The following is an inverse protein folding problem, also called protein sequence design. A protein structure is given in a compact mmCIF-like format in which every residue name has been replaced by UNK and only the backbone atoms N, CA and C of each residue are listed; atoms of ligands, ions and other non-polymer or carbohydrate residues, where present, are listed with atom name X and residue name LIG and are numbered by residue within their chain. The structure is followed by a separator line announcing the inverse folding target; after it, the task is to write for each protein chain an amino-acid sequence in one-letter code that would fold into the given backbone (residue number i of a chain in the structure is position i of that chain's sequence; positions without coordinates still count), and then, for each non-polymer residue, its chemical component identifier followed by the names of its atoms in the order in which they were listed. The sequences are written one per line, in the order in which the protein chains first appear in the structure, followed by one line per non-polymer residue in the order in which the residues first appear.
data_IF_175001794758
#
_entry.id   IF_175001794758
#
_cell.length_a   1.000
_cell.length_b   1.000
_cell.length_c   1.000
_cell.angle_alpha   90.00
_cell.angle_beta   90.00
_cell.angle_gamma   90.00
#
_symmetry.space_group_name_H-M   'P 1'
#
loop_
_entity.id
_entity.type
_entity.pdbx_description
1 polymer ?
#
# COMPACT_ATOMS: atom_id res chain seq x y z
N UNK A 1 14.75 -2.87 15.24
CA UNK A 1 14.13 -2.50 13.49
C UNK A 1 13.90 -3.80 13.17
N UNK A 2 12.51 -3.93 12.33
CA UNK A 2 12.75 -5.02 11.44
C UNK A 2 13.21 -5.22 10.10
N UNK A 3 13.74 -5.90 9.52
CA UNK A 3 14.43 -6.09 8.11
C UNK A 3 13.49 -6.74 7.43
N UNK A 4 13.17 -6.56 5.81
CA UNK A 4 12.49 -7.35 6.06
C UNK A 4 13.37 -7.50 4.05
N UNK A 5 13.97 -8.87 3.69
CA UNK A 5 15.18 -8.56 2.65
C UNK A 5 15.19 -10.38 2.18
N UNK A 6 15.82 -10.66 0.89
CA UNK A 6 16.57 -11.23 0.38
C UNK A 6 17.47 -11.75 1.72
N UNK A 7 17.21 -13.15 1.87
CA UNK A 7 17.69 -14.51 3.16
C UNK A 7 19.37 -13.33 2.64
N UNK A 8 20.01 -13.70 1.85
CA UNK A 8 21.56 -13.20 1.33
C UNK A 8 22.18 -11.96 2.05
N UNK A 9 21.10 -10.92 2.29
CA UNK A 9 21.37 -9.21 3.02
C UNK A 9 21.42 -9.79 4.25
N UNK A 10 21.32 -10.84 5.07
CA UNK A 10 21.85 -10.86 6.11
C UNK A 10 24.01 -11.40 6.35
N UNK A 11 24.01 -12.12 5.62
CA UNK A 11 25.11 -12.56 5.67
C UNK A 11 26.63 -11.21 5.48
N UNK A 12 25.75 -10.35 4.21
CA UNK A 12 26.31 -8.81 4.12
C UNK A 12 26.23 -8.07 5.85
N UNK A 13 25.37 -8.01 6.37
CA UNK A 13 24.92 -7.16 7.72
C UNK A 13 25.78 -7.90 8.24
N UNK A 14 26.30 -9.38 8.47
CA UNK A 14 26.69 -10.17 9.67
C UNK A 14 28.41 -9.67 9.40
N UNK A 15 28.70 -9.86 7.65
CA UNK A 15 30.05 -9.47 8.01
C UNK A 15 30.48 -7.74 7.72
N UNK A 16 29.99 -7.00 7.54
CA UNK A 16 30.19 -5.63 8.10
C UNK A 16 29.71 -5.92 9.45
N UNK A 17 28.88 -6.40 10.51
CA UNK A 17 29.53 -5.97 11.63
C UNK A 17 30.18 -6.48 12.43
N UNK A 18 31.00 -7.30 11.73
CA UNK A 18 31.99 -8.48 12.01
C UNK A 18 33.34 -7.87 12.04
N UNK A 19 33.56 -7.14 10.75
CA UNK A 19 34.45 -5.88 10.32
C UNK A 19 34.38 -4.85 11.33
N UNK A 20 33.21 -3.92 11.46
CA UNK A 20 32.96 -2.67 11.98
C UNK A 20 33.40 -2.70 13.71
N UNK A 21 33.53 -4.21 14.22
CA UNK A 21 32.85 -4.34 15.40
C UNK A 21 31.97 -3.55 15.81
N UNK A 22 30.74 -2.67 15.01
CA UNK A 22 29.69 -2.25 15.31
C UNK A 22 28.51 -2.82 16.42
N UNK A 23 28.69 -2.29 17.33
CA UNK A 23 27.32 -3.05 18.02
C UNK A 23 25.75 -1.90 18.12
N UNK A 24 24.97 -2.23 17.52
CA UNK A 24 23.51 -1.80 17.68
C UNK A 24 23.60 -1.24 18.63
N UNK A 25 22.87 0.00 19.21
CA UNK A 25 21.77 -0.35 20.08
C UNK A 25 20.18 -0.26 20.14
N UNK A 26 20.13 -1.15 19.16
CA UNK A 26 18.70 -1.09 18.91
C UNK A 26 18.73 -2.89 18.05
N UNK A 27 17.66 -3.83 18.82
CA UNK A 27 17.44 -4.85 18.45
C UNK A 27 17.06 -4.92 16.90
N UNK A 28 18.00 -5.80 15.73
CA UNK A 28 17.94 -5.72 14.68
C UNK A 28 16.99 -7.62 14.43
N UNK A 29 15.96 -7.58 13.92
CA UNK A 29 14.82 -8.76 13.49
C UNK A 29 14.91 -8.70 12.14
N UNK A 30 15.65 -9.84 11.41
CA UNK A 30 15.70 -10.03 10.17
C UNK A 30 14.90 -10.99 9.85
N UNK A 31 14.24 -10.39 8.33
CA UNK A 31 13.18 -11.43 8.31
C UNK A 31 12.90 -11.78 6.86
N UNK A 32 13.28 -13.20 6.61
CA UNK A 32 13.63 -13.75 4.80
C UNK A 32 12.34 -13.65 4.28
N UNK A 33 12.19 -12.25 3.35
CA UNK A 33 11.24 -12.70 2.32
C UNK A 33 10.87 -14.20 1.24
N UNK A 34 9.90 -14.19 1.20
CA UNK A 34 9.47 -15.06 0.06
C UNK A 34 9.19 -14.64 -1.68
N UNK A 35 9.82 -14.64 -2.40
CA UNK A 35 9.31 -14.00 -3.62
C UNK A 35 8.30 -14.32 -4.24
N UNK A 36 7.83 -15.78 -4.25
CA UNK A 36 7.14 -16.77 -4.96
C UNK A 36 5.34 -16.41 -4.67
N UNK A 37 5.42 -15.84 -3.18
CA UNK A 37 4.22 -16.05 -2.34
C UNK A 37 3.92 -14.32 -1.86
N UNK A 38 2.61 -14.32 -1.71
CA UNK A 38 2.31 -12.69 -0.86
C UNK A 38 3.04 -13.33 0.61
N UNK A 39 3.36 -12.75 1.75
CA UNK A 39 3.82 -12.91 2.97
C UNK A 39 3.15 -11.76 3.65
N UNK A 40 2.78 -11.99 4.95
CA UNK A 40 2.08 -10.76 5.79
C UNK A 40 3.49 -10.15 6.49
N UNK A 41 3.61 -9.08 6.28
CA UNK A 41 4.80 -8.30 7.42
C UNK A 41 4.89 -8.09 8.33
N UNK A 42 3.44 -7.28 8.57
CA UNK A 42 3.36 -6.39 9.35
C UNK A 42 1.34 -6.30 9.86
N UNK A 43 1.41 -6.45 10.94
CA UNK A 43 -0.07 -6.67 11.58
C UNK A 43 -0.29 -6.14 13.03
N UNK A 44 -0.90 -4.71 12.76
CA UNK A 44 -1.41 -3.80 14.13
C UNK A 44 -2.95 -3.73 14.23
N UNK A 45 -3.74 -2.76 15.07
CA UNK A 45 -4.63 -2.39 14.83
C UNK A 45 -4.86 -1.18 13.87
N UNK A 46 -4.40 -0.81 13.35
CA UNK A 46 -4.32 0.31 12.33
C UNK A 46 -3.93 -0.18 10.95
N UNK A 47 -3.18 -1.04 10.69
CA UNK A 47 -2.38 -1.49 9.73
C UNK A 47 -2.03 -3.09 9.13
N UNK A 48 -2.25 -2.98 8.25
CA UNK A 48 -1.48 -4.30 7.50
C UNK A 48 -0.47 -4.07 6.44
N UNK A 49 0.85 -4.97 6.69
CA UNK A 49 1.50 -4.74 4.81
C UNK A 49 1.85 -5.69 4.70
N UNK A 50 1.77 -6.39 3.25
CA UNK A 50 1.75 -7.62 2.75
C UNK A 50 3.20 -7.24 1.42
N UNK A 51 3.80 -8.11 1.35
CA UNK A 51 4.67 -8.39 0.14
C UNK A 51 4.11 -8.76 -0.95
N UNK A 52 4.04 -9.14 -2.20
CA UNK A 52 3.35 -9.75 -3.09
C UNK A 52 4.47 -10.07 -4.35
N UNK A 53 4.72 -11.26 -5.29
CA UNK A 53 5.31 -11.75 -6.41
C UNK A 53 5.24 -10.37 -7.74
N UNK A 54 6.72 -9.92 -7.73
CA UNK A 54 6.51 -9.00 -8.59
C UNK A 54 7.24 -10.01 -10.04
N UNK A 55 7.47 -9.28 -11.45
CA UNK A 55 8.31 -10.49 -12.32
C UNK A 55 9.88 -8.82 -12.57
N UNK A 56 10.77 -9.05 -12.33
CA UNK A 56 11.83 -8.92 -12.28
C UNK A 56 13.19 -9.67 -12.68
N UNK A 57 13.94 -9.24 -13.00
CA UNK A 57 15.78 -9.76 -13.08
C UNK A 57 16.46 -10.79 -11.91
N UNK A 58 16.04 -9.82 -10.96
CA UNK A 58 16.17 -10.32 -9.53
C UNK A 58 15.39 -11.01 -8.29
N UNK A 59 15.10 -11.50 -7.95
CA UNK A 59 14.50 -11.17 -7.08
C UNK A 59 13.45 -10.49 -6.12
N UNK A 60 12.38 -9.48 -6.53
CA UNK A 60 11.66 -8.64 -6.18
C UNK A 60 10.03 -8.71 -5.81
N UNK A 61 9.42 -8.00 -5.07
CA UNK A 61 8.17 -7.93 -4.39
C UNK A 61 7.86 -6.57 -4.82
N UNK A 62 6.37 -6.47 -4.54
CA UNK A 62 5.60 -5.37 -4.80
C UNK A 62 5.46 -5.55 -2.96
N UNK A 63 4.57 -4.27 -2.40
CA UNK A 63 4.41 -3.77 -1.25
C UNK A 63 2.71 -3.47 -1.55
N UNK A 64 2.28 -3.95 -0.43
CA UNK A 64 0.53 -3.40 -0.05
C UNK A 64 0.30 -2.92 1.39
N UNK A 65 0.22 -1.61 1.18
CA UNK A 65 -0.37 -1.15 2.34
C UNK A 65 -1.92 -0.96 2.55
N UNK A 66 -2.25 -1.21 3.67
CA UNK A 66 -3.44 -1.79 3.77
C UNK A 66 -4.37 -1.42 5.36
N UNK A 67 -5.00 0.22 5.30
CA UNK A 67 -5.70 0.41 6.58
C UNK A 67 -6.77 -0.82 7.13
N UNK A 68 -6.77 -0.91 8.26
CA UNK A 68 -7.90 -1.48 9.07
C UNK A 68 -9.19 -0.42 9.09
N UNK A 69 -10.39 -0.75 8.85
CA UNK A 69 -11.34 -0.01 9.29
C UNK A 69 -11.37 0.48 10.65
N UNK A 70 -11.58 1.84 10.65
CA UNK A 70 -11.62 2.13 12.05
C UNK A 70 -12.89 1.92 12.62
N UNK A 71 -12.75 2.30 13.58
CA UNK A 71 -13.97 2.27 15.05
C UNK A 71 -14.96 3.25 14.32
N UNK A 72 -16.39 3.04 14.81
CA UNK A 72 -17.02 4.37 14.60
C UNK A 72 -16.92 5.06 15.18
N UNK A 73 -17.03 6.09 15.23
CA UNK A 73 -17.63 7.82 16.10
C UNK A 73 -18.57 7.76 16.38
N UNK A 74 -18.62 7.89 18.09
CA UNK A 74 -20.04 7.98 18.82
C UNK A 74 -19.90 9.74 18.75
N UNK A 75 -21.34 10.19 18.40
CA UNK A 75 -22.59 11.23 18.65
C UNK A 75 -22.10 11.64 19.77
N UNK A 76 -21.83 13.09 20.28
CA UNK A 76 -21.47 13.55 21.28
C UNK A 76 -22.81 13.67 22.13
N UNK A 77 -23.38 14.12 21.36
CA UNK A 77 -24.59 14.64 22.32
C UNK A 77 -25.54 13.34 23.11
N UNK A 78 -25.54 11.91 22.22
CA UNK A 78 -26.52 11.10 22.43
C UNK A 78 -25.32 10.15 23.55
N UNK A 79 -24.41 10.61 24.01
CA UNK A 79 -23.93 9.92 25.30
C UNK A 79 -24.58 10.35 26.38
N UNK A 80 -24.83 11.72 26.38
CA UNK A 80 -25.76 12.64 27.59
C UNK A 80 -27.07 11.74 27.34
N UNK A 81 -27.18 12.23 26.40
CA UNK A 81 -29.08 12.44 26.31
C UNK A 81 -29.63 10.96 26.99
N UNK A 82 -28.43 9.50 26.77
CA UNK A 82 -28.89 7.77 26.77
C UNK A 82 -27.97 7.51 27.92
N UNK A 83 -27.76 8.41 28.52
CA UNK A 83 -26.65 7.98 29.66
C UNK A 83 -25.44 6.78 29.62
N UNK A 84 -24.82 7.07 28.16
CA UNK A 84 -23.79 5.72 28.03
C UNK A 84 -22.50 5.63 28.85
N UNK A 85 -22.83 4.86 29.25
CA UNK A 85 -21.08 4.38 29.73
C UNK A 85 -19.81 3.86 28.82
N UNK A 86 -18.87 4.15 29.34
CA UNK A 86 -17.66 3.72 29.02
C UNK A 86 -17.64 2.59 28.08
N UNK A 87 -18.47 0.97 28.85
CA UNK A 87 -18.14 0.03 27.68
C UNK A 87 -19.39 -0.08 26.58
N UNK A 88 -20.58 0.76 27.44
CA UNK A 88 -21.91 0.60 26.08
C UNK A 88 -20.99 1.35 24.80
N UNK A 89 -20.20 2.63 24.81
CA UNK A 89 -19.46 3.28 23.89
C UNK A 89 -18.80 2.86 23.14
N UNK A 90 -18.22 1.75 23.83
CA UNK A 90 -16.96 0.75 23.04
C UNK A 90 -17.74 -0.24 22.39
N UNK A 91 -18.91 -0.93 22.83
CA UNK A 91 -19.57 -1.95 22.25
C UNK A 91 -20.14 -1.17 20.64
N UNK A 92 -20.18 -0.09 21.46
CA UNK A 92 -21.56 0.49 20.04
C UNK A 92 -20.36 1.52 19.01
N UNK A 93 -19.01 1.57 19.22
CA UNK A 93 -17.91 1.94 18.27
C UNK A 93 -17.43 0.71 17.66
N UNK A 94 -17.50 -0.39 18.31
CA UNK A 94 -17.36 -1.73 17.67
C UNK A 94 -18.85 -2.33 16.82
N UNK A 95 -19.27 -1.83 16.45
CA UNK A 95 -20.75 -1.99 15.80
C UNK A 95 -21.99 -2.78 16.68
N UNK A 96 -21.37 -2.96 17.92
CA UNK A 96 -22.55 -4.09 19.08
C UNK A 96 -23.22 -2.91 19.52
N UNK A 97 -24.85 -3.43 19.51
CA UNK A 97 -26.02 -3.39 20.26
C UNK A 97 -25.47 -3.47 21.62
N UNK A 98 -26.27 -2.16 22.28
CA UNK A 98 -26.50 -2.64 24.11
C UNK A 98 -27.33 -2.26 24.40
N UNK A 99 -27.85 -2.68 25.66
CA UNK A 99 -28.97 -2.14 26.69
C UNK A 99 -28.34 -0.89 27.77
N UNK A 100 -29.49 -0.45 27.67
CA UNK A 100 -28.89 0.96 28.58
C UNK A 100 -30.25 1.12 29.28
N UNK A 101 -30.16 1.36 30.36
CA UNK A 101 -31.44 1.74 31.47
C UNK A 101 -32.82 0.65 30.81
N UNK A 102 -32.54 -0.89 30.18
CA UNK A 102 -33.66 -1.69 29.79
C UNK A 102 -34.11 -0.86 28.08
N UNK A 103 -33.51 -0.07 27.63
CA UNK A 103 -33.56 0.31 26.22
C UNK A 103 -32.46 -0.70 25.56
N UNK A 104 -32.80 -0.72 24.01
CA UNK A 104 -31.95 -1.69 23.54
C UNK A 104 -31.50 -0.44 22.22
N UNK A 105 -30.28 0.15 22.58
CA UNK A 105 -29.46 1.11 21.92
C UNK A 105 -28.94 0.26 20.55
N UNK A 106 -29.26 0.92 19.64
CA UNK A 106 -28.56 0.32 18.07
C UNK A 106 -27.31 1.21 17.76
N UNK A 107 -25.97 0.69 17.49
CA UNK A 107 -25.00 1.40 17.11
C UNK A 107 -25.28 2.27 16.28
N UNK A 108 -26.24 1.68 15.03
CA UNK A 108 -26.13 2.32 14.05
C UNK A 108 -27.47 4.05 14.15
N UNK A 109 -27.67 4.38 15.36
CA UNK A 109 -28.49 5.27 15.72
C UNK A 109 -27.37 6.32 16.60
N UNK A 110 -26.47 6.19 16.90
CA UNK A 110 -25.89 6.44 17.87
C UNK A 110 -23.96 6.88 17.16
N UNK A 111 -23.87 6.45 16.58
CA UNK A 111 -22.90 6.58 16.13
C UNK A 111 -22.47 6.69 14.66
N UNK A 112 -21.59 7.14 13.90
CA UNK A 112 -21.30 7.43 12.68
C UNK A 112 -19.75 6.75 11.99
N UNK A 113 -20.31 6.46 10.69
CA UNK A 113 -18.63 5.73 10.03
C UNK A 113 -17.56 6.36 10.52
N UNK A 114 -16.56 5.80 10.69
CA UNK A 114 -15.14 5.92 11.53
C UNK A 114 -14.57 6.35 9.84
N UNK A 115 -13.50 6.72 9.76
CA UNK A 115 -12.57 7.34 8.56
C UNK A 115 -12.66 5.69 7.52
N UNK A 116 -12.52 6.40 6.35
CA UNK A 116 -12.36 5.33 5.62
C UNK A 116 -11.09 4.45 5.57
N UNK A 117 -10.95 3.05 5.61
CA UNK A 117 -9.39 2.66 5.56
C UNK A 117 -9.03 3.19 4.09
N UNK A 118 -8.04 3.50 4.52
CA UNK A 118 -6.92 3.93 2.73
C UNK A 118 -6.13 2.57 2.51
N UNK A 119 -5.71 2.25 1.02
CA UNK A 119 -4.66 1.55 0.72
C UNK A 119 -4.15 2.15 -0.16
N UNK A 120 -2.59 1.55 -0.31
CA UNK A 120 -1.90 2.19 -1.19
C UNK A 120 -0.76 0.45 -1.74
N UNK A 121 -0.63 0.55 -2.77
CA UNK A 121 0.14 -0.44 -3.80
C UNK A 121 1.57 0.40 -4.22
N UNK A 122 2.85 -0.32 -3.84
CA UNK A 122 3.76 -0.01 -4.58
C UNK A 122 4.31 -1.32 -5.68
N UNK A 123 4.82 -1.09 -6.78
CA UNK A 123 5.15 -1.87 -7.67
C UNK A 123 5.90 -1.24 -8.13
N UNK A 124 7.38 -1.80 -7.94
CA UNK A 124 8.33 -0.91 -8.79
C UNK A 124 9.18 -2.29 -9.04
N UNK A 125 10.28 -2.06 -9.96
CA UNK A 125 10.69 -3.07 -10.76
C UNK A 125 10.24 -4.09 -11.09
N UNK A 126 9.35 -3.97 -11.78
CA UNK A 126 8.57 -5.39 -12.23
C UNK A 126 7.90 -5.24 -14.13
N UNK A 127 8.20 -6.25 -14.82
CA UNK A 127 7.73 -5.97 -16.11
C UNK A 127 6.23 -6.17 -15.95
N UNK A 128 5.69 -5.94 -16.92
CA UNK A 128 4.24 -5.86 -17.10
C UNK A 128 3.59 -7.63 -16.66
N UNK A 129 2.64 -7.48 -15.60
CA UNK A 129 2.55 -9.12 -14.88
C UNK A 129 1.10 -8.81 -14.50
N UNK A 130 0.04 -9.24 -15.60
CA UNK A 130 -1.39 -9.18 -14.90
C UNK A 130 -1.11 -10.06 -13.55
N UNK A 131 -0.74 -10.84 -13.35
CA UNK A 131 -0.77 -12.05 -11.96
C UNK A 131 -0.78 -10.87 -10.51
N UNK A 132 -0.26 -9.67 -10.49
CA UNK A 132 0.09 -8.73 -9.38
C UNK A 132 -1.77 -8.81 -9.09
N UNK A 133 -2.00 -8.24 -10.44
CA UNK A 133 -4.07 -7.69 -9.74
C UNK A 133 -4.63 -7.80 -8.71
N UNK A 134 -4.65 -9.69 -8.16
CA UNK A 134 -5.40 -9.96 -7.50
C UNK A 134 -5.19 -9.54 -5.94
N UNK A 135 -3.35 -9.18 -6.01
CA UNK A 135 -3.14 -8.80 -4.74
C UNK A 135 -3.57 -7.30 -4.55
N UNK A 136 -3.66 -6.17 -5.85
CA UNK A 136 -3.75 -5.00 -5.60
C UNK A 136 -4.99 -4.28 -6.17
N UNK A 137 -5.97 -5.28 -5.99
CA UNK A 137 -7.63 -4.82 -6.11
C UNK A 137 -7.95 -3.80 -5.21
N UNK A 138 -8.83 -2.98 -5.88
CA UNK A 138 -9.49 -1.71 -5.32
C UNK A 138 -8.64 -0.88 -4.40
N UNK A 139 -7.17 -1.23 -4.57
CA UNK A 139 -6.55 0.18 -3.78
C UNK A 139 -7.01 1.31 -4.30
N UNK A 140 -6.59 2.16 -3.12
CA UNK A 140 -7.16 3.75 -3.37
C UNK A 140 -5.81 4.15 -4.22
N UNK A 141 -4.30 4.25 -4.34
CA UNK A 141 -3.66 3.99 -4.74
C UNK A 141 -2.55 3.34 -5.72
N UNK A 142 -1.92 3.30 -6.52
CA UNK A 142 -1.16 2.45 -7.10
C UNK A 142 0.07 3.42 -7.44
N UNK A 143 1.27 3.05 -6.88
CA UNK A 143 2.87 3.34 -7.43
C UNK A 143 3.16 2.43 -8.17
N UNK A 144 3.30 2.43 -9.31
CA UNK A 144 4.19 1.53 -10.58
C UNK A 144 4.83 2.01 -11.41
N UNK A 145 5.87 1.52 -11.20
CA UNK A 145 7.04 1.84 -12.38
C UNK A 145 6.48 2.14 -13.38
N UNK A 146 7.34 2.77 -14.72
CA UNK A 146 6.92 3.43 -15.49
C UNK A 146 8.13 3.80 -16.52
N UNK A 147 9.63 2.70 -16.62
CA UNK A 147 10.32 3.02 -17.03
C UNK A 147 10.41 3.61 -18.45
N UNK A 148 9.73 3.20 -19.34
CA UNK A 148 9.67 3.79 -20.60
C UNK A 148 8.47 3.87 -21.16
N UNK A 149 8.48 5.25 -22.12
CA UNK A 149 7.14 5.29 -23.27
C UNK A 149 6.70 4.05 -23.86
N UNK A 150 6.05 3.75 -24.38
CA UNK A 150 4.91 2.33 -25.41
C UNK A 150 6.45 2.05 -26.16
N UNK A 151 6.78 3.42 -27.06
CA UNK A 151 7.61 3.53 -28.19
C UNK A 151 8.88 2.03 -27.80
N UNK A 152 9.00 2.11 -26.74
CA UNK A 152 9.97 0.95 -26.44
C UNK A 152 9.81 0.04 -25.52
N UNK A 153 8.67 -0.45 -25.71
CA UNK A 153 7.76 -1.23 -25.39
C UNK A 153 8.86 -2.76 -25.44
N UNK A 154 9.15 -3.04 -26.71
CA UNK A 154 9.72 -4.39 -26.50
C UNK A 154 11.29 -4.55 -25.80
N UNK A 155 11.69 -3.15 -25.35
CA UNK A 155 12.88 -2.84 -24.57
C UNK A 155 12.09 -3.15 -23.14
N UNK A 156 11.52 -2.38 -22.86
CA UNK A 156 10.86 -2.52 -21.58
C UNK A 156 10.60 -4.34 -21.06
N UNK A 157 10.08 -4.99 -22.09
CA UNK A 157 9.55 -6.69 -21.78
C UNK A 157 11.17 -6.63 -21.95
N UNK A 158 12.13 -6.77 -22.44
CA UNK A 158 13.85 -7.26 -22.45
C UNK A 158 14.39 -6.97 -21.29
N UNK A 159 14.02 -6.35 -20.50
CA UNK A 159 14.71 -5.59 -19.36
C UNK A 159 13.72 -6.04 -18.18
N UNK A 160 12.80 -6.28 -18.23
CA UNK A 160 11.84 -6.51 -17.29
C UNK A 160 10.88 -5.48 -16.69
N UNK A 161 10.92 -4.33 -17.05
CA UNK A 161 10.20 -3.37 -16.75
C UNK A 161 8.98 -3.02 -17.66
N UNK A 162 8.22 -1.73 -17.03
CA UNK A 162 7.07 -1.37 -18.08
C UNK A 162 6.64 -0.43 -18.69
N UNK A 163 5.81 -0.51 -19.61
CA UNK A 163 5.76 0.90 -20.24
C UNK A 163 4.76 2.03 -19.06
N UNK A 164 4.36 3.26 -19.38
CA UNK A 164 3.45 4.30 -19.03
C UNK A 164 2.00 3.34 -19.05
N UNK A 165 1.94 3.22 -20.45
CA UNK A 165 0.49 2.42 -20.72
C UNK A 165 0.40 1.34 -20.09
N UNK A 166 1.39 0.38 -19.87
CA UNK A 166 1.59 -1.04 -19.31
C UNK A 166 0.96 -0.51 -18.00
N UNK A 167 1.47 0.05 -16.98
CA UNK A 167 1.05 0.90 -15.85
C UNK A 167 -0.18 1.32 -15.63
N UNK A 168 -0.92 1.66 -16.59
CA UNK A 168 -2.39 2.35 -16.72
C UNK A 168 -3.18 1.52 -16.74
N UNK A 169 -2.93 0.63 -17.49
CA UNK A 169 -3.60 -1.09 -17.93
C UNK A 169 -3.57 -1.74 -16.41
N UNK A 170 -2.50 -1.67 -16.04
CA UNK A 170 -2.91 -2.65 -14.71
C UNK A 170 -3.43 -1.59 -13.27
N UNK A 171 -3.58 -0.47 -13.22
CA UNK A 171 -4.12 0.47 -12.55
C UNK A 171 -6.00 0.37 -12.89
N UNK A 172 -5.96 0.37 -14.39
CA UNK A 172 -7.62 0.15 -14.85
C UNK A 172 -7.77 -1.38 -14.48
N UNK A 173 -7.26 -2.33 -14.24
CA UNK A 173 -7.83 -3.54 -14.16
C UNK A 173 -7.48 -3.89 -12.92
N UNK A 174 -6.79 -3.37 -11.78
CA UNK A 174 -6.52 -3.53 -10.73
C UNK A 174 -7.70 -2.62 -9.80
N UNK A 175 -8.71 -1.90 -10.68
CA UNK A 175 -9.84 -0.44 -10.05
C UNK A 175 -9.52 -0.17 -9.12
N UNK A 176 -8.20 0.49 -9.34
CA UNK A 176 -7.54 1.86 -8.56
C UNK A 176 -8.11 2.97 -8.64
N UNK A 177 -7.91 4.25 -7.71
CA UNK A 177 -8.70 5.08 -7.68
C UNK A 177 -7.66 6.67 -8.12
N UNK A 178 -6.28 6.06 -7.96
CA UNK A 178 -4.91 7.35 -8.46
C UNK A 178 -3.96 6.44 -8.87
N UNK A 179 -3.24 6.23 -10.01
CA UNK A 179 -2.13 5.98 -10.43
C UNK A 179 -0.81 6.94 -10.39
N UNK A 180 0.09 6.83 -9.63
CA UNK A 180 1.36 7.57 -9.48
C UNK A 180 2.50 6.70 -10.08
N UNK A 181 3.15 7.28 -11.12
CA UNK A 181 3.63 6.76 -12.11
C UNK A 181 5.10 7.23 -11.46
N UNK A 182 6.31 6.20 -11.73
CA UNK A 182 7.32 6.74 -11.01
C UNK A 182 8.91 5.43 -11.79
N UNK A 183 10.06 5.57 -11.56
CA UNK A 183 10.64 4.95 -11.76
C UNK A 183 11.27 5.44 -13.56
N UNK A 184 11.26 6.95 -13.54
CA UNK A 184 11.58 6.65 -15.05
C UNK A 184 13.32 6.36 -15.56
N UNK A 185 13.11 6.43 -16.83
CA UNK A 185 14.54 5.97 -17.58
C UNK A 185 15.35 7.38 -17.52
N UNK A 186 16.48 7.55 -17.07
CA UNK A 186 17.16 9.08 -17.05
C UNK A 186 17.42 9.19 -19.02
N UNK A 187 17.01 8.70 -19.68
CA UNK A 187 17.27 8.84 -21.06
C UNK A 187 16.10 9.90 -21.68
N UNK A 188 14.80 10.13 -20.70
CA UNK A 188 14.04 11.30 -21.17
C UNK A 188 14.38 12.67 -20.00
N UNK A 189 14.43 13.12 -21.04
CA UNK A 189 14.28 14.76 -20.25
C UNK A 189 12.62 15.13 -19.69
N UNK A 190 11.82 15.04 -20.22
CA UNK A 190 10.12 14.89 -20.16
C UNK A 190 9.42 13.98 -19.60
N UNK A 191 9.12 14.08 -18.28
CA UNK A 191 7.88 13.28 -17.62
C UNK A 191 6.57 13.44 -18.11
N UNK A 192 6.35 14.91 -18.36
CA UNK A 192 4.77 14.80 -19.19
C UNK A 192 4.38 13.99 -20.06
N UNK A 193 5.23 13.38 -20.70
CA UNK A 193 4.99 12.32 -21.86
C UNK A 193 4.14 11.01 -21.30
N UNK A 194 4.85 10.48 -20.18
CA UNK A 194 4.50 9.44 -19.52
C UNK A 194 3.26 9.72 -18.84
N UNK A 195 3.43 10.65 -18.48
CA UNK A 195 1.69 11.17 -17.84
C UNK A 195 0.12 11.38 -18.99
N UNK A 196 0.56 11.72 -20.03
CA UNK A 196 0.05 11.95 -21.06
C UNK A 196 -0.48 10.27 -22.14
N UNK A 197 0.43 9.66 -22.09
CA UNK A 197 0.64 8.15 -22.50
C UNK A 197 -0.53 7.96 -21.32
N UNK A 198 -0.05 7.16 -20.17
CA UNK A 198 -1.02 6.58 -19.58
C UNK A 198 -2.43 7.44 -18.89
N UNK A 199 -2.41 8.63 -18.91
CA UNK A 199 -3.61 9.23 -18.80
C UNK A 199 -4.93 9.21 -19.79
N UNK A 200 -4.61 8.49 -21.15
CA UNK A 200 -5.34 8.02 -22.42
C UNK A 200 -5.73 7.08 -21.56
N UNK A 201 -5.19 6.15 -21.13
CA UNK A 201 -5.66 4.99 -20.37
C UNK A 201 -6.23 4.91 -19.34
N UNK A 202 -6.06 5.93 -18.23
CA UNK A 202 -6.48 5.74 -16.82
C UNK A 202 -6.37 7.33 -16.40
N UNK A 203 -7.41 7.84 -16.69
CA UNK A 203 -7.21 9.35 -16.08
C UNK A 203 -6.44 10.07 -15.03
N UNK A 204 -7.11 9.01 -13.76
CA UNK A 204 -6.52 9.91 -12.61
C UNK A 204 -4.97 9.26 -12.68
N UNK A 205 -3.77 9.92 -13.18
CA UNK A 205 -2.73 9.57 -13.53
C UNK A 205 -2.05 11.21 -13.46
N UNK A 206 -0.60 10.36 -12.21
CA UNK A 206 0.56 11.39 -12.16
C UNK A 206 1.64 10.77 -11.88
N UNK A 207 2.46 12.18 -12.42
CA UNK A 207 3.86 11.20 -12.51
C UNK A 207 4.63 11.88 -10.55
N UNK A 208 5.50 10.91 -10.50
CA UNK A 208 5.91 11.32 -9.02
C UNK A 208 6.77 11.96 -9.39
N UNK A 209 7.83 12.43 -8.36
CA UNK A 209 9.39 13.14 -8.42
C UNK A 209 9.97 13.72 -6.84
N UNK A 210 11.11 14.00 -6.56
CA UNK A 210 11.58 14.05 -5.54
C UNK A 210 11.16 14.89 -4.42
N UNK A 211 10.73 14.34 -2.96
CA UNK A 211 9.75 14.92 -2.77
C UNK A 211 8.42 15.26 -2.48
N UNK A 212 7.53 14.69 -4.42
CA UNK A 212 6.30 14.36 -4.19
C UNK A 212 5.58 13.90 -2.65
N UNK A 213 4.36 14.44 -2.37
CA UNK A 213 3.84 14.18 -1.58
C UNK A 213 2.07 14.29 -1.81
N UNK A 214 1.97 12.88 -1.95
CA UNK A 214 0.26 12.69 -2.36
C UNK A 214 -0.37 11.76 -0.93
N UNK A 215 -1.70 12.90 -0.82
CA UNK A 215 -2.41 12.65 0.32
C UNK A 215 -3.94 11.88 0.19
N UNK A 216 -4.14 10.17 0.22
CA UNK A 216 -4.95 9.68 0.02
C UNK A 216 -6.04 10.70 0.67
N UNK A 217 -7.15 11.01 -0.26
CA UNK A 217 -8.66 11.74 0.90
C UNK A 217 -9.40 10.30 1.44
N UNK A 218 -10.30 10.86 2.30
CA UNK A 218 -11.21 10.22 2.95
C UNK A 218 -12.27 9.99 2.28
#
# INVERSE_FOLDING_TARGET
INVYAPKDLLNLINAHNEISEKIYNFDLNFNALNFQKSNKLYDDNILEIFSFPVNHSVPCCGFLFKEKKSQRNIIKTKIKDLGLGIGDIKKLKNRENCLVNGKAIKYKDVTVPGNKARSYAYCADTKYDKKIIPFIKDVDVIYHESTFLEELKNKASKTKHSTANQAAEIALSANSKMLILGHFSARYDNIEKFVQEASSIFKNTVAAYDGFKYQIKN
#
